data_IF_527997808492
#
_entry.id   IF_527997808492
#
_cell.length_a   1.000
_cell.length_b   1.000
_cell.length_c   1.000
_cell.angle_alpha   90.00
_cell.angle_beta   90.00
_cell.angle_gamma   90.00
#
_symmetry.space_group_name_H-M   'P 1'
#
loop_
_entity.id
_entity.type
_entity.pdbx_description
1 polymer ?
#
# COMPACT_ATOMS: atom_id res chain seq x y z
N UNK A 1 -17.76 -7.16 3.60
CA UNK A 1 -16.66 -7.91 3.35
C UNK A 1 -15.95 -6.65 4.71
N UNK A 2 -14.35 -6.90 4.69
CA UNK A 2 -13.31 -5.95 5.67
C UNK A 2 -12.63 -5.03 5.04
N UNK A 3 -12.67 -3.81 5.44
CA UNK A 3 -11.57 -3.23 5.11
C UNK A 3 -9.85 -3.80 6.17
N UNK A 4 -9.31 -4.37 4.95
CA UNK A 4 -7.91 -4.90 5.26
C UNK A 4 -6.63 -3.73 5.14
N UNK A 5 -5.89 -3.82 6.12
CA UNK A 5 -4.65 -3.17 5.56
C UNK A 5 -3.43 -3.52 6.50
N UNK A 6 -2.54 -3.26 5.31
CA UNK A 6 -1.67 -4.31 5.95
C UNK A 6 0.28 -3.40 5.35
N UNK A 7 1.03 -3.34 6.59
CA UNK A 7 1.90 -2.05 6.64
C UNK A 7 3.49 -3.07 6.03
N UNK A 8 4.09 -1.87 5.30
CA UNK A 8 5.58 -2.38 4.94
C UNK A 8 6.48 -1.76 5.27
N UNK A 9 7.32 -1.55 5.87
CA UNK A 9 8.59 -0.77 6.44
C UNK A 9 10.15 -0.80 5.73
N UNK A 10 9.80 -2.03 4.49
CA UNK A 10 10.71 -2.54 3.38
C UNK A 10 10.75 -1.45 2.25
N UNK A 11 10.95 -0.22 2.19
CA UNK A 11 10.88 0.36 0.77
C UNK A 11 12.15 1.94 1.21
N UNK A 12 12.45 2.11 -0.28
CA UNK A 12 14.05 3.19 -0.12
C UNK A 12 12.75 4.58 -1.25
N UNK A 13 13.57 5.39 -0.72
CA UNK A 13 13.03 6.66 -1.74
C UNK A 13 14.49 6.81 -2.83
N UNK A 14 13.87 6.90 -3.92
CA UNK A 14 14.46 7.24 -5.18
C UNK A 14 14.59 8.16 -5.86
N UNK A 15 15.29 9.37 -6.21
CA UNK A 15 15.13 10.19 -6.92
C UNK A 15 15.87 9.62 -8.71
N UNK A 16 15.13 9.82 -9.87
CA UNK A 16 15.19 10.17 -11.05
C UNK A 16 15.24 11.30 -11.95
N UNK A 17 16.23 11.22 -12.56
CA UNK A 17 16.31 12.30 -13.75
C UNK A 17 15.70 12.05 -14.50
N UNK A 18 14.45 12.71 -15.55
CA UNK A 18 14.32 12.50 -16.97
C UNK A 18 14.92 13.19 -18.05
N UNK A 19 14.83 12.31 -19.18
CA UNK A 19 15.41 13.00 -20.63
C UNK A 19 15.28 14.79 -20.24
N UNK A 20 14.36 15.52 -19.60
CA UNK A 20 14.40 17.00 -20.05
C UNK A 20 14.91 17.23 -18.94
N UNK A 21 16.02 16.79 -18.03
CA UNK A 21 16.27 16.67 -16.94
C UNK A 21 15.68 17.25 -15.12
N UNK A 22 14.27 16.69 -15.53
CA UNK A 22 13.31 16.93 -14.41
C UNK A 22 13.57 16.13 -13.69
N UNK A 23 14.05 16.49 -12.24
CA UNK A 23 13.79 14.92 -11.22
C UNK A 23 12.43 14.75 -10.40
N UNK A 24 12.74 13.38 -10.52
CA UNK A 24 11.17 12.52 -9.88
C UNK A 24 11.71 11.79 -9.11
N UNK A 25 10.60 11.93 -7.97
CA UNK A 25 10.97 11.24 -6.75
C UNK A 25 9.74 9.74 -6.63
N UNK A 26 10.55 9.15 -6.29
CA UNK A 26 9.37 7.64 -5.62
C UNK A 26 10.02 7.18 -4.44
N UNK A 27 9.03 6.22 -4.27
CA UNK A 27 8.93 5.19 -3.08
C UNK A 27 9.04 3.65 -4.03
N UNK A 28 9.96 3.01 -3.73
CA UNK A 28 10.29 1.60 -4.25
C UNK A 28 10.23 0.43 -3.07
N UNK A 29 10.25 -0.25 -3.16
CA UNK A 29 10.08 -1.82 -2.47
C UNK A 29 8.97 -2.51 -2.36
N UNK A 30 8.78 -3.39 -1.16
CA UNK A 30 7.89 -4.38 -0.62
C UNK A 30 6.85 -3.32 -0.52
N UNK A 31 5.69 -3.75 -1.00
CA UNK A 31 4.24 -2.80 -0.73
C UNK A 31 3.64 -4.07 -0.39
N UNK A 32 3.55 -5.18 -0.21
CA UNK A 32 2.60 -6.47 -0.14
C UNK A 32 3.65 -7.79 0.01
N UNK A 33 3.03 -8.64 0.72
CA UNK A 33 3.88 -10.19 0.89
C UNK A 33 3.36 -11.00 1.41
N UNK A 34 3.50 -12.04 0.56
CA UNK A 34 2.69 -13.56 0.51
C UNK A 34 3.02 -14.53 1.57
N UNK A 35 1.92 -15.53 1.74
CA UNK A 35 2.71 -16.80 2.25
C UNK A 35 3.65 -16.83 4.31
N UNK A 36 3.23 -15.42 4.36
CA UNK A 36 3.90 -15.44 5.95
C UNK A 36 2.55 -14.13 7.13
N UNK A 37 2.60 -14.85 7.61
CA UNK A 37 1.83 -14.33 8.82
C UNK A 37 2.24 -12.70 8.91
N UNK A 38 1.89 -11.79 8.68
CA UNK A 38 1.71 -10.45 9.26
C UNK A 38 1.97 -9.93 10.34
N UNK A 39 1.66 -8.39 10.52
CA UNK A 39 1.29 -7.66 11.52
C UNK A 39 0.21 -7.68 12.49
N UNK A 40 -0.85 -7.99 11.54
CA UNK A 40 -2.18 -7.96 11.94
C UNK A 40 -2.39 -9.31 12.02
N UNK A 41 -1.85 -10.39 12.60
CA UNK A 41 -2.41 -11.56 11.91
C UNK A 41 -2.60 -12.58 11.27
N UNK A 42 -2.71 -11.88 9.81
CA UNK A 42 -3.07 -12.47 8.38
C UNK A 42 -1.71 -13.11 7.71
N UNK A 43 -1.97 -14.10 6.49
CA UNK A 43 -1.63 -14.26 5.83
C UNK A 43 -2.19 -14.29 4.36
N UNK A 44 -1.73 -14.18 3.30
CA UNK A 44 -2.08 -13.76 2.00
C UNK A 44 -1.75 -15.20 0.87
N UNK A 45 -2.31 -15.65 0.75
CA UNK A 45 -1.96 -16.84 -0.25
C UNK A 45 -1.60 -16.14 -1.34
N UNK A 46 -0.32 -16.28 -2.03
CA UNK A 46 0.43 -16.07 -3.48
C UNK A 46 -0.55 -15.82 -4.86
N UNK A 47 -1.14 -17.10 -4.62
CA UNK A 47 -2.31 -17.15 -6.14
C UNK A 47 -3.15 -16.08 -6.05
N UNK A 48 -3.72 -15.62 -4.69
CA UNK A 48 -5.03 -14.63 -4.73
C UNK A 48 -4.25 -12.93 -4.62
N UNK A 49 -2.99 -12.64 -4.22
CA UNK A 49 -1.67 -11.90 -4.29
C UNK A 49 -1.47 -11.91 -5.65
N UNK A 50 -1.28 -12.89 -6.59
CA UNK A 50 -0.58 -12.88 -8.06
C UNK A 50 -2.09 -11.94 -8.96
N UNK A 51 -2.92 -12.69 -8.37
CA UNK A 51 -4.26 -12.69 -9.23
C UNK A 51 -4.57 -10.84 -9.05
N UNK A 52 -4.62 -10.60 -8.20
CA UNK A 52 -4.89 -9.16 -7.64
C UNK A 52 -4.15 -8.33 -8.11
N UNK A 53 -2.99 -8.43 -8.41
CA UNK A 53 -1.78 -7.66 -8.67
C UNK A 53 -1.99 -7.51 -10.20
N UNK A 54 -2.34 -8.38 -10.47
CA UNK A 54 -2.65 -8.87 -12.19
C UNK A 54 -4.25 -7.78 -12.76
N UNK A 55 -5.04 -7.80 -11.95
CA UNK A 55 -6.50 -7.47 -12.05
C UNK A 55 -5.63 -5.54 -11.61
N UNK A 56 -4.84 -5.86 -10.79
CA UNK A 56 -4.99 -4.20 -10.13
C UNK A 56 -4.00 -3.40 -11.62
N UNK A 57 -2.77 -4.01 -11.86
CA UNK A 57 -1.97 -3.22 -13.14
C UNK A 57 -3.08 -2.96 -14.14
N UNK A 58 -3.92 -3.79 -14.42
CA UNK A 58 -4.55 -3.72 -15.76
C UNK A 58 -5.61 -2.79 -15.53
N UNK A 59 -6.31 -2.73 -14.30
CA UNK A 59 -7.39 -1.63 -14.29
C UNK A 59 -7.26 -0.24 -13.85
N UNK A 60 -6.11 0.09 -13.10
CA UNK A 60 -5.72 0.88 -12.45
C UNK A 60 -4.23 1.77 -13.02
N UNK A 61 -3.14 0.96 -12.36
CA UNK A 61 -1.34 1.39 -13.01
C UNK A 61 -1.94 1.60 -14.47
N UNK A 62 -1.97 1.00 -15.36
CA UNK A 62 -2.24 1.02 -16.72
C UNK A 62 -2.83 1.94 -17.46
N UNK A 63 -3.76 2.55 -16.63
CA UNK A 63 -4.87 3.27 -16.99
C UNK A 63 -4.39 4.48 -16.17
N UNK A 64 -3.15 4.69 -15.26
CA UNK A 64 -3.23 5.65 -14.42
C UNK A 64 -3.78 6.45 -13.50
N UNK A 65 -4.86 5.41 -12.73
CA UNK A 65 -5.63 5.19 -11.50
C UNK A 65 -5.48 4.47 -10.50
N UNK A 66 -4.27 4.27 -10.34
CA UNK A 66 -3.56 3.73 -9.27
C UNK A 66 -3.04 4.65 -8.14
N UNK A 67 -3.57 6.13 -7.55
CA UNK A 67 -3.14 6.76 -6.10
C UNK A 67 -3.68 6.53 -5.16
N UNK A 68 -2.58 7.04 -4.51
CA UNK A 68 -2.47 6.22 -2.81
C UNK A 68 -2.76 8.00 -2.09
N UNK A 69 -2.96 7.57 -0.95
CA UNK A 69 -2.95 9.04 0.05
C UNK A 69 -1.24 9.01 1.16
N UNK A 70 -1.62 10.35 1.14
CA UNK A 70 -0.74 10.32 2.74
C UNK A 70 -1.65 10.16 3.92
N UNK A 71 -0.75 9.31 4.46
CA UNK A 71 -1.23 8.66 5.71
C UNK A 71 -3.08 8.04 5.83
N UNK A 72 -3.35 7.26 6.94
CA UNK A 72 -4.41 6.73 6.49
C UNK A 72 -5.77 7.00 6.34
N UNK A 73 -6.73 6.46 5.40
CA UNK A 73 -7.86 7.01 5.53
C UNK A 73 -9.06 6.59 6.14
N UNK A 74 -9.82 6.74 6.65
CA UNK A 74 -11.23 6.10 7.15
C UNK A 74 -11.86 5.45 6.39
N UNK A 75 -11.82 5.11 4.82
CA UNK A 75 -12.57 4.17 4.41
C UNK A 75 -11.77 3.01 3.10
N UNK A 76 -12.55 2.99 2.29
CA UNK A 76 -11.99 2.01 1.22
C UNK A 76 -11.80 2.65 -0.27
N UNK A 77 -12.14 3.78 -0.38
CA UNK A 77 -11.94 4.57 -1.65
C UNK A 77 -11.22 5.50 -1.08
N UNK A 78 -10.21 6.11 -2.27
CA UNK A 78 -9.74 7.34 -2.08
C UNK A 78 -9.72 8.58 -2.12
N UNK A 79 -9.56 9.35 -1.14
CA UNK A 79 -9.78 10.67 -0.81
C UNK A 79 -8.58 11.65 -2.05
N UNK A 80 -9.24 12.33 -3.18
CA UNK A 80 -8.34 13.23 -3.94
C UNK A 80 -7.88 14.24 -3.12
N UNK A 81 -8.04 14.77 -2.63
CA UNK A 81 -7.47 15.81 -1.69
C UNK A 81 -6.41 15.61 -0.51
N UNK A 82 -6.30 13.93 -0.51
CA UNK A 82 -5.51 13.60 0.13
C UNK A 82 -4.42 13.14 -0.70
N UNK A 83 -4.53 12.75 -2.25
CA UNK A 83 -3.63 12.09 -2.85
C UNK A 83 -2.25 12.66 -2.79
N UNK A 84 -1.23 11.88 -2.48
CA UNK A 84 0.67 12.06 -2.52
C UNK A 84 0.84 11.25 -3.30
N UNK A 85 0.33 10.51 -4.41
CA UNK A 85 1.63 9.27 -5.15
C UNK A 85 0.80 8.43 -5.84
N UNK A 86 0.96 8.11 -7.14
CA UNK A 86 0.96 7.15 -7.89
C UNK A 86 1.42 6.03 -8.11
N UNK A 87 1.05 5.13 -8.44
CA UNK A 87 1.72 3.84 -8.40
C UNK A 87 2.16 3.31 -10.03
N UNK A 88 3.24 3.01 -9.96
CA UNK A 88 3.17 3.18 -11.66
C UNK A 88 3.95 1.50 -11.80
N UNK A 89 4.22 0.93 -11.02
CA UNK A 89 4.28 -0.54 -11.38
C UNK A 89 4.43 -1.18 -9.96
N UNK A 90 3.70 -2.58 -10.22
CA UNK A 90 3.49 -3.78 -8.95
C UNK A 90 4.00 -5.28 -10.09
N UNK A 91 4.58 -5.54 -9.25
CA UNK A 91 5.38 -7.14 -9.91
C UNK A 91 5.47 -8.03 -8.49
N UNK A 92 4.81 -9.58 -8.81
CA UNK A 92 5.05 -10.39 -7.81
C UNK A 92 6.56 -10.77 -8.21
N UNK A 93 7.25 -10.72 -6.85
CA UNK A 93 8.59 -11.51 -7.06
C UNK A 93 8.59 -12.65 -5.99
N UNK A 94 8.63 -13.90 -6.26
CA UNK A 94 8.55 -15.05 -4.64
C UNK A 94 7.52 -14.51 -4.17
N UNK A 95 7.86 -13.90 -3.05
CA UNK A 95 6.40 -14.31 -1.76
C UNK A 95 6.29 -12.66 -1.75
N UNK A 96 7.38 -11.49 -2.25
CA UNK A 96 7.26 -10.48 -2.13
C UNK A 96 6.30 -9.95 -3.72
N UNK A 97 5.35 -8.52 -3.36
CA UNK A 97 4.95 -7.53 -4.50
C UNK A 97 5.99 -6.11 -4.25
N UNK A 98 7.00 -6.39 -5.53
CA UNK A 98 7.51 -5.06 -5.27
C UNK A 98 6.76 -4.03 -6.62
N UNK A 99 6.76 -2.89 -5.37
CA UNK A 99 6.08 -2.08 -6.08
C UNK A 99 7.14 -0.58 -6.43
N UNK A 100 6.51 0.25 -7.37
CA UNK A 100 7.17 1.79 -7.75
C UNK A 100 5.95 2.78 -7.70
N UNK A 101 6.16 3.65 -6.63
CA UNK A 101 5.03 5.01 -6.66
C UNK A 101 6.33 5.97 -6.89
N UNK A 102 5.34 7.11 -7.84
CA UNK A 102 5.81 7.90 -8.10
C UNK A 102 5.18 9.75 -7.31
N UNK A 103 6.09 10.10 -6.24
CA UNK A 103 5.35 11.24 -5.41
C UNK A 103 4.90 12.23 -6.80
N UNK A 104 3.88 12.72 -6.54
CA UNK A 104 2.58 14.01 -7.11
C UNK A 104 3.30 15.04 -6.55
N UNK A 105 3.41 16.31 -7.47
CA UNK A 105 3.34 17.62 -7.20
C UNK A 105 1.64 18.29 -6.31
N UNK A 106 0.97 17.10 -5.92
CA UNK A 106 -0.06 17.63 -4.88
C UNK A 106 0.37 18.05 -3.72
N UNK A 107 -0.39 19.03 -2.68
CA UNK A 107 -0.62 19.09 -1.48
C UNK A 107 0.42 17.83 -0.38
N UNK A 108 -0.16 17.07 -0.71
CA UNK A 108 0.55 15.71 -0.17
C UNK A 108 1.06 15.13 -0.22
N UNK A 109 1.61 15.36 -1.43
CA UNK A 109 3.20 14.76 -2.61
C UNK A 109 4.23 15.49 -2.10
N UNK A 110 3.71 16.83 -2.14
CA UNK A 110 5.11 17.68 -1.47
C UNK A 110 5.43 17.86 -0.22
N UNK A 111 4.54 17.18 0.29
CA UNK A 111 4.89 17.18 1.97
C UNK A 111 5.86 15.81 2.35
N UNK A 112 5.53 14.90 1.19
CA UNK A 112 5.73 13.59 1.45
C UNK A 112 7.59 13.69 0.99
N UNK A 113 7.73 14.51 -0.22
CA UNK A 113 9.19 14.84 -0.35
C UNK A 113 9.86 15.19 0.61
N UNK A 114 9.10 16.42 0.79
CA UNK A 114 9.89 16.94 2.02
C UNK A 114 10.64 16.38 3.51
N UNK A 115 9.60 15.88 4.39
CA UNK A 115 9.49 14.61 5.19
C UNK A 115 10.87 13.45 4.63
N UNK A 116 10.65 12.88 3.83
CA UNK A 116 11.82 12.26 3.12
C UNK A 116 13.57 12.62 3.10
N UNK A 117 12.93 14.16 2.20
CA UNK A 117 14.41 14.88 2.13
C UNK A 117 15.12 15.46 3.69
N UNK A 118 14.08 15.77 4.27
CA UNK A 118 14.59 15.73 6.12
C UNK A 118 15.23 14.72 6.94
N UNK A 119 15.18 13.78 5.94
CA UNK A 119 15.59 11.99 6.91
C UNK A 119 14.58 11.49 7.45
N UNK A 120 13.04 11.76 7.47
CA UNK A 120 11.90 10.79 7.87
C UNK A 120 12.02 9.46 6.91
N UNK A 121 11.54 8.57 7.54
CA UNK A 121 11.44 7.19 7.12
C UNK A 121 9.87 7.38 7.00
N UNK A 122 9.46 7.09 6.21
CA UNK A 122 7.96 5.94 5.80
C UNK A 122 7.86 5.32 5.10
N UNK A 123 7.02 4.24 5.84
CA UNK A 123 6.70 3.16 5.36
C UNK A 123 5.36 3.04 4.36
N UNK A 124 5.38 2.20 3.67
CA UNK A 124 3.70 1.57 2.91
C UNK A 124 2.66 1.03 3.20
N UNK A 125 1.52 1.11 3.10
CA UNK A 125 0.42 0.29 4.29
C UNK A 125 -0.43 0.11 2.33
N UNK A 126 -0.96 -1.08 2.38
CA UNK A 126 -2.00 -2.20 1.10
C UNK A 126 -3.09 -1.70 1.81
N UNK A 127 -4.27 -1.36 0.92
CA UNK A 127 -5.55 -1.37 1.65
C UNK A 127 -6.52 -2.23 0.91
N UNK A 128 -7.17 -2.83 0.94
CA UNK A 128 -8.32 -3.40 -0.01
C UNK A 128 -9.72 -4.03 0.74
N UNK A 129 -10.19 -4.67 0.07
CA UNK A 129 -11.41 -4.82 0.59
C UNK A 129 -11.84 -6.90 0.48
N UNK A 130 -11.78 -7.28 1.39
CA UNK A 130 -11.30 -9.25 1.59
C UNK A 130 -12.45 -9.55 2.44
N UNK A 131 -12.53 -10.81 2.49
CA UNK A 131 -12.83 -12.05 3.83
C UNK A 131 -11.61 -12.71 4.00
N UNK A 132 -12.08 -13.08 5.22
CA UNK A 132 -10.96 -13.57 6.24
C UNK A 132 -11.62 -14.89 6.53
N UNK A 133 -10.71 -15.94 6.72
CA UNK A 133 -11.00 -17.70 7.12
C UNK A 133 -9.82 -17.66 8.56
N UNK A 134 -10.44 -18.03 9.45
CA UNK A 134 -9.71 -18.11 10.46
C UNK A 134 -9.40 -19.69 10.89
N UNK A 135 -8.00 -19.70 10.67
CA UNK A 135 -7.41 -21.39 11.11
C UNK A 135 -6.57 -20.84 11.85
N UNK A 136 -6.54 -22.20 13.28
CA UNK A 136 -5.72 -21.77 13.67
C UNK A 136 -4.69 -20.73 14.63
N UNK A 137 -5.96 -19.58 14.77
CA UNK A 137 -5.51 -18.39 15.25
C UNK A 137 -4.90 -17.82 14.47
N UNK A 138 -4.76 -18.03 12.98
CA UNK A 138 -4.38 -17.31 11.75
C UNK A 138 -5.47 -16.86 10.87
N UNK A 139 -5.68 -15.69 10.21
CA UNK A 139 -6.44 -14.86 9.55
C UNK A 139 -6.21 -15.09 7.85
N UNK A 140 -6.51 -15.76 7.21
CA UNK A 140 -6.26 -16.27 5.54
C UNK A 140 -7.01 -15.45 4.89
N UNK A 141 -6.36 -14.66 4.03
CA UNK A 141 -6.96 -13.77 3.13
C UNK A 141 -8.06 -14.99 1.91
N UNK A 142 -9.15 -14.30 1.76
CA UNK A 142 -9.98 -15.06 0.69
C UNK A 142 -9.38 -14.64 -0.64
N UNK A 143 -10.07 -15.34 -1.64
CA UNK A 143 -10.07 -15.20 -3.14
C UNK A 143 -10.92 -13.95 -3.36
N UNK A 144 -11.71 -13.28 -2.07
CA UNK A 144 -12.39 -12.02 -2.62
C UNK A 144 -11.75 -10.68 -2.51
N UNK A 145 -10.61 -10.77 -1.72
CA UNK A 145 -9.68 -9.75 -1.92
C UNK A 145 -9.11 -9.13 -3.22
N UNK A 146 -9.75 -7.49 -2.78
CA UNK A 146 -9.82 -6.50 -3.91
C UNK A 146 -8.73 -5.64 -3.18
N UNK A 147 -7.25 -4.77 -3.64
CA UNK A 147 -6.44 -4.17 -3.53
C UNK A 147 -7.13 -2.58 -3.88
N UNK A 148 -7.45 -1.74 -3.20
CA UNK A 148 -7.99 -0.32 -3.42
C UNK A 148 -7.23 0.21 -3.74
N UNK A 149 -5.91 0.68 -2.60
CA UNK A 149 -4.64 1.48 -2.71
C UNK A 149 -3.22 1.28 -1.84
N UNK A 150 -2.24 1.69 -2.34
CA UNK A 150 -1.16 1.30 -0.89
C UNK A 150 -1.05 2.82 -1.18
N UNK A 151 -0.58 3.12 0.78
CA UNK A 151 -1.16 4.31 0.97
C UNK A 151 0.57 4.52 1.77
N UNK A 152 1.24 5.68 1.52
CA UNK A 152 2.04 6.31 2.47
C UNK A 152 2.16 6.75 4.05
N UNK A 153 2.87 6.12 4.69
CA UNK A 153 2.57 6.12 6.13
C UNK A 153 3.63 6.64 7.26
N UNK A 154 3.19 7.34 7.99
CA UNK A 154 4.76 7.24 8.77
C UNK A 154 5.41 5.87 9.38
N UNK A 155 6.58 5.57 9.49
CA UNK A 155 7.40 4.23 10.09
C UNK A 155 7.05 4.24 11.30
N UNK A 156 5.89 3.23 11.88
CA UNK A 156 5.80 2.98 13.04
C UNK A 156 6.70 2.41 14.11
N UNK A 157 7.88 2.39 14.05
CA UNK A 157 9.36 1.94 13.91
C UNK A 157 9.52 2.19 15.78
N UNK A 158 8.97 2.79 16.41
CA UNK A 158 8.37 2.69 17.86
C UNK A 158 7.80 1.55 18.55
N UNK A 159 8.69 0.77 19.18
CA UNK A 159 8.54 -0.13 20.07
C UNK A 159 7.02 -0.22 20.32
N UNK A 160 5.72 -0.90 20.26
CA UNK A 160 4.59 -0.65 20.77
C UNK A 160 3.41 0.36 20.32
N UNK A 161 3.80 1.03 19.21
CA UNK A 161 3.13 2.00 18.31
C UNK A 161 1.57 0.94 17.54
N UNK A 162 0.79 0.56 18.46
CA UNK A 162 -0.26 -0.63 18.18
C UNK A 162 -1.31 0.35 17.67
N UNK A 163 -1.23 0.35 15.79
CA UNK A 163 -2.80 0.89 15.27
C UNK A 163 -3.11 -0.93 15.22
N UNK A 164 -4.03 -0.92 16.15
CA UNK A 164 -5.27 -1.60 15.77
C UNK A 164 -6.05 -0.78 14.90
N UNK A 165 -6.34 -1.02 13.35
CA UNK A 165 -6.97 -0.23 12.66
C UNK A 165 -8.52 -0.17 13.40
N UNK A 166 -8.73 0.68 13.74
CA UNK A 166 -10.13 1.09 14.65
C UNK A 166 -11.15 0.44 14.09
N UNK A 167 -11.82 0.84 12.76
CA UNK A 167 -12.05 0.38 11.86
C UNK A 167 -12.58 -0.75 10.80
N UNK A 168 -10.82 -1.48 10.93
CA UNK A 168 -11.14 -2.93 10.31
C UNK A 168 -12.17 -4.22 11.03
N UNK A 169 -12.80 -3.60 12.18
CA UNK A 169 -14.11 -4.73 12.51
C UNK A 169 -14.99 -3.81 11.79
N UNK A 170 -15.44 -3.05 10.96
CA UNK A 170 -16.81 -2.59 10.32
C UNK A 170 -16.99 -3.26 8.99
N UNK A 171 -18.05 -3.85 9.09
CA UNK A 171 -18.72 -4.26 7.54
C UNK A 171 -19.10 -3.33 6.63
N UNK A 172 -18.48 -3.56 5.15
CA UNK A 172 -18.76 -2.60 4.38
C UNK A 172 -19.68 -3.62 2.67
N UNK A 173 -20.85 -2.83 2.43
CA UNK A 173 -21.31 -2.99 1.18
C UNK A 173 -20.71 -2.77 0.31
N UNK A 174 -19.80 -3.57 -0.88
CA UNK A 174 -18.63 -3.36 -1.32
C UNK A 174 -18.73 -4.40 -2.85
#
# INVERSE_FOLDING_TARGET
>A
MKLITEMTENVHYLIEEDSEGKKNHFIHGVFMQAEQKNRNGRVYPLGILENEVGRYNKNFVAKSRAMGELNHPQGPTVNLDRVSHMIKDLKVEGNDVIGKAKLLDTPMGNIAKNLVTEGAQLGVSSRGMGSLEEKDGTNYVKDDFMLSAVDIVADPSAPGAFVNGIMEGKEWIW
#
